data_IF_908058590326
#
_entry.id   IF_908058590326
#
_cell.length_a   1.000
_cell.length_b   1.000
_cell.length_c   1.000
_cell.angle_alpha   90.00
_cell.angle_beta   90.00
_cell.angle_gamma   90.00
#
_symmetry.space_group_name_H-M   'P 1'
#
loop_
_entity.id
_entity.type
_entity.pdbx_description
1 polymer ?
#
# COMPACT_ATOMS: atom_id res chain seq x y z
N UNK A 1 30.56 0.77 7.66
CA UNK A 1 29.45 0.21 7.37
C UNK A 1 28.01 1.47 7.46
N UNK A 2 27.30 1.33 6.46
CA UNK A 2 25.95 2.37 6.33
C UNK A 2 25.40 2.42 7.28
N UNK A 3 24.72 3.62 8.51
CA UNK A 3 24.36 3.85 9.30
C UNK A 3 22.99 3.18 9.72
N UNK A 4 22.64 2.42 9.96
CA UNK A 4 21.08 1.89 10.18
C UNK A 4 20.09 2.32 10.47
N UNK A 5 18.69 2.27 9.01
CA UNK A 5 17.72 3.21 9.07
C UNK A 5 16.33 2.44 9.47
N UNK A 6 15.31 3.32 10.27
CA UNK A 6 14.02 2.83 10.69
C UNK A 6 13.29 3.54 10.02
N UNK A 7 12.40 2.98 9.20
CA UNK A 7 11.71 3.74 8.12
C UNK A 7 10.03 3.78 9.28
N UNK A 8 10.20 4.76 9.42
CA UNK A 8 8.49 4.72 10.24
C UNK A 8 7.31 5.56 9.12
N UNK A 9 6.51 4.77 8.72
CA UNK A 9 5.26 5.10 7.74
C UNK A 9 3.94 5.51 8.40
N UNK A 10 3.65 6.43 8.79
CA UNK A 10 2.15 7.04 9.08
C UNK A 10 0.88 7.13 7.52
N UNK A 11 0.21 6.15 8.63
CA UNK A 11 -0.78 6.32 7.08
C UNK A 11 -2.09 5.78 7.85
N UNK A 12 -3.37 5.43 7.16
CA UNK A 12 -4.33 5.19 7.82
C UNK A 12 -4.90 4.10 6.62
N UNK A 13 -5.71 3.38 7.29
CA UNK A 13 -6.53 2.48 6.50
C UNK A 13 -7.81 3.11 6.39
N UNK A 14 -8.74 2.89 5.02
CA UNK A 14 -10.09 3.28 5.21
C UNK A 14 -10.76 2.00 4.20
N UNK A 15 -11.41 1.30 4.94
CA UNK A 15 -12.43 0.92 4.23
C UNK A 15 -13.67 1.44 3.42
N UNK A 16 -13.88 1.62 2.27
CA UNK A 16 -15.01 2.38 1.72
C UNK A 16 -16.77 1.46 1.98
N UNK A 17 -16.84 0.62 2.43
CA UNK A 17 -18.04 0.18 3.21
C UNK A 17 -17.46 -0.85 4.13
N UNK A 18 -18.04 -0.96 5.78
CA UNK A 18 -17.69 -2.06 6.19
C UNK A 18 -18.89 -2.33 7.23
N UNK A 19 -18.70 -1.70 8.27
CA UNK A 19 -19.87 -1.89 9.58
C UNK A 19 -20.95 -0.46 9.35
N UNK A 20 -20.40 0.05 8.37
CA UNK A 20 -21.19 1.34 8.07
C UNK A 20 -21.33 1.50 6.50
N UNK A 21 -22.64 2.44 6.14
CA UNK A 21 -22.39 2.55 4.72
C UNK A 21 -21.72 3.55 3.95
N UNK A 22 -21.84 3.84 2.81
CA UNK A 22 -20.86 4.60 2.05
C UNK A 22 -21.08 5.95 2.38
N UNK A 23 -22.57 6.13 2.63
CA UNK A 23 -22.51 7.45 2.74
C UNK A 23 -21.50 8.40 3.98
N UNK A 24 -21.47 7.42 5.32
CA UNK A 24 -20.96 7.37 6.27
C UNK A 24 -19.02 7.90 5.87
N UNK A 25 -18.67 6.95 5.15
CA UNK A 25 -17.41 7.21 4.28
C UNK A 25 -17.02 8.72 3.52
N UNK A 26 -18.50 9.37 3.17
CA UNK A 26 -18.20 10.33 2.27
C UNK A 26 -18.64 11.59 3.40
N UNK A 27 -18.92 11.51 4.17
CA UNK A 27 -19.60 12.54 5.19
C UNK A 27 -18.67 12.43 5.99
N UNK A 28 -18.35 11.17 7.02
CA UNK A 28 -17.54 11.31 7.86
C UNK A 28 -15.92 10.99 8.11
N UNK A 29 -15.64 10.27 7.45
CA UNK A 29 -14.30 9.37 6.94
C UNK A 29 -13.39 10.14 6.12
N UNK A 30 -13.64 10.42 4.83
CA UNK A 30 -12.54 11.47 4.06
C UNK A 30 -12.63 12.61 4.36
N UNK A 31 -12.95 13.28 4.58
CA UNK A 31 -13.24 14.83 5.30
C UNK A 31 -12.59 14.76 6.98
N UNK A 32 -12.33 13.77 7.57
CA UNK A 32 -11.71 13.34 8.77
C UNK A 32 -10.36 13.10 8.08
N UNK A 33 -9.77 12.59 7.66
CA UNK A 33 -8.96 11.80 7.17
C UNK A 33 -8.25 13.06 6.69
N UNK A 34 -8.66 13.92 5.77
CA UNK A 34 -7.94 15.23 5.00
C UNK A 34 -8.01 16.18 6.41
N UNK A 35 -8.29 16.31 7.17
CA UNK A 35 -8.22 17.55 8.32
C UNK A 35 -7.49 17.10 9.34
N UNK A 36 -7.05 15.96 9.89
CA UNK A 36 -6.69 15.64 11.14
C UNK A 36 -5.48 15.74 10.65
N UNK A 37 -5.17 15.05 9.06
CA UNK A 37 -3.41 15.14 8.45
C UNK A 37 -3.29 16.42 8.04
N UNK A 38 -3.72 17.40 8.00
CA UNK A 38 -3.51 18.75 7.67
C UNK A 38 -3.21 19.46 8.73
N UNK A 39 -4.05 19.55 10.05
CA UNK A 39 -3.37 19.69 11.23
C UNK A 39 -2.56 19.52 12.06
N UNK A 40 -1.79 17.80 11.85
CA UNK A 40 -0.54 17.56 12.31
C UNK A 40 0.54 18.20 11.23
N UNK A 41 0.14 18.21 9.55
CA UNK A 41 1.25 18.78 9.21
C UNK A 41 1.53 20.39 9.24
N UNK A 42 0.64 20.90 9.68
CA UNK A 42 1.05 22.26 10.35
C UNK A 42 1.46 22.53 11.70
N UNK A 43 2.27 21.44 12.82
CA UNK A 43 2.56 21.22 13.70
C UNK A 43 3.54 20.81 13.80
N UNK A 44 4.34 19.24 12.32
CA UNK A 44 5.53 18.66 12.64
C UNK A 44 5.76 18.42 11.19
N UNK A 45 6.77 19.47 10.59
CA UNK A 45 7.43 19.50 10.07
C UNK A 45 7.84 18.56 9.07
N UNK A 46 8.41 17.42 9.55
CA UNK A 46 8.83 16.15 9.25
C UNK A 46 8.16 15.13 8.87
N UNK A 47 6.89 15.12 9.65
CA UNK A 47 5.98 14.26 9.14
C UNK A 47 5.15 14.62 7.78
N UNK A 48 5.18 12.90 7.44
CA UNK A 48 5.10 12.34 6.23
C UNK A 48 3.99 11.25 6.87
N UNK A 49 3.14 11.05 5.39
CA UNK A 49 1.92 10.38 5.47
C UNK A 49 1.78 9.95 4.64
N UNK A 50 1.08 8.52 4.38
CA UNK A 50 0.97 7.85 3.11
C UNK A 50 -0.19 7.27 2.96
N UNK A 51 -1.44 7.02 2.23
CA UNK A 51 -2.65 6.58 1.73
C UNK A 51 -2.79 6.11 0.57
N UNK A 52 -3.58 4.97 0.55
CA UNK A 52 -3.80 3.88 -0.68
C UNK A 52 -5.42 4.33 -1.48
N UNK A 53 -5.43 3.87 -2.47
CA UNK A 53 -6.22 3.40 -2.74
C UNK A 53 -6.74 4.81 -3.93
N UNK A 54 -6.47 4.94 -4.95
CA UNK A 54 -6.78 6.20 -5.99
C UNK A 54 -8.61 6.45 -6.01
N UNK A 55 -9.65 5.43 -5.93
CA UNK A 55 -10.95 6.00 -5.62
C UNK A 55 -10.71 6.57 -4.51
N UNK A 56 -10.50 6.50 -2.96
CA UNK A 56 -10.66 7.48 -1.95
C UNK A 56 -9.69 8.91 -2.36
N UNK A 57 -9.28 9.41 -3.29
CA UNK A 57 -8.85 10.66 -3.89
C UNK A 57 -9.69 10.84 -5.07
N UNK A 58 -10.39 10.28 -5.77
CA UNK A 58 -11.65 10.59 -7.01
C UNK A 58 -13.03 11.02 -6.06
N UNK A 59 -12.84 10.38 -5.06
CA UNK A 59 -14.19 10.85 -3.71
C UNK A 59 -13.74 12.13 -3.11
N UNK A 60 -12.23 12.60 -2.68
CA UNK A 60 -12.27 13.85 -2.12
C UNK A 60 -12.18 14.94 -3.11
N UNK A 61 -11.76 14.70 -4.55
CA UNK A 61 -11.85 15.27 -5.21
C UNK A 61 -13.84 16.09 -6.26
N UNK A 62 -14.13 14.87 -5.48
CA UNK A 62 -15.23 15.47 -6.31
C UNK A 62 -16.24 15.71 -4.91
N UNK A 63 -16.22 15.38 -3.49
CA UNK A 63 -17.29 15.83 -2.77
C UNK A 63 -16.61 17.09 -1.64
N UNK A 64 -15.27 17.09 -2.06
CA UNK A 64 -14.17 17.71 -0.97
C UNK A 64 -13.33 18.73 -1.84
N UNK A 65 -13.72 19.61 -3.21
CA UNK A 65 -12.57 19.95 -3.74
C UNK A 65 -12.20 21.17 -2.75
N UNK A 66 -12.10 22.29 -2.27
CA UNK A 66 -11.26 22.91 -1.34
C UNK A 66 -10.33 21.89 -0.77
N UNK A 67 -10.66 21.15 0.02
CA UNK A 67 -9.79 20.61 1.06
C UNK A 67 -8.72 19.76 -0.22
N UNK A 68 -9.43 19.15 -1.23
CA UNK A 68 -8.27 18.71 -2.48
C UNK A 68 -7.18 19.26 -3.08
N UNK A 69 -7.91 20.38 -2.93
CA UNK A 69 -6.21 21.61 -3.78
C UNK A 69 -5.54 21.75 -2.22
N UNK A 70 -5.87 22.21 -1.56
CA UNK A 70 -5.27 21.61 -0.49
C UNK A 70 -4.04 20.57 -0.10
N UNK A 71 -4.92 19.37 -0.40
CA UNK A 71 -4.56 18.10 -0.55
C UNK A 71 -3.10 18.39 -1.62
N UNK A 72 -3.28 18.73 -2.81
CA UNK A 72 -2.53 18.55 -3.59
C UNK A 72 -1.05 19.48 -3.22
N UNK A 73 -1.23 20.87 -2.79
CA UNK A 73 -0.07 21.39 -2.09
C UNK A 73 0.49 20.60 -0.98
N UNK A 74 -0.06 19.33 -0.66
CA UNK A 74 1.18 18.25 0.70
C UNK A 74 1.50 17.55 -0.06
N UNK A 75 0.65 16.94 -1.21
CA UNK A 75 1.59 15.68 -2.17
C UNK A 75 2.66 16.68 -3.16
N UNK A 76 2.49 17.38 -3.11
CA UNK A 76 3.64 18.14 -4.02
C UNK A 76 4.79 18.49 -3.18
N UNK A 77 4.71 18.93 -2.07
CA UNK A 77 5.65 19.08 -0.71
C UNK A 77 6.32 17.56 -0.56
N UNK A 78 5.55 16.51 -0.71
CA UNK A 78 6.28 15.35 -0.05
C UNK A 78 5.99 14.95 0.77
N UNK A 79 4.90 15.56 1.33
CA UNK A 79 4.39 15.39 2.84
C UNK A 79 2.69 14.34 3.11
N UNK A 80 2.16 14.67 1.86
CA UNK A 80 1.28 13.19 1.82
C UNK A 80 1.56 12.71 0.43
N UNK A 81 2.03 11.29 0.86
CA UNK A 81 2.23 10.26 -0.28
C UNK A 81 1.27 9.60 -0.86
N UNK A 82 1.20 9.36 -2.12
CA UNK A 82 0.43 8.25 -2.67
C UNK A 82 0.69 6.58 -2.32
N UNK A 83 0.22 5.68 -2.02
CA UNK A 83 0.80 4.20 -2.24
C UNK A 83 -0.38 3.34 -2.16
N UNK A 84 0.44 2.38 -1.94
CA UNK A 84 -0.33 0.88 -2.87
C UNK A 84 -0.48 0.41 -4.30
N UNK A 85 -0.41 1.75 -4.84
CA UNK A 85 -0.61 1.72 -6.80
C UNK A 85 -1.85 1.15 -6.71
N UNK A 86 -2.94 1.31 -6.36
CA UNK A 86 -4.33 0.38 -6.81
C UNK A 86 -5.20 1.73 -6.90
N UNK A 87 -6.13 1.04 -7.25
CA UNK A 87 -7.64 2.06 -7.79
C UNK A 87 -8.10 1.85 -6.41
N UNK A 88 -8.67 0.45 -6.04
CA UNK A 88 -9.45 0.04 -4.64
C UNK A 88 -8.13 -0.92 -4.69
N UNK A 89 -8.08 -0.69 -2.45
CA UNK A 89 -7.67 -2.06 -1.92
C UNK A 89 -8.55 -3.17 -1.69
N UNK A 90 -8.00 -4.45 -2.86
CA UNK A 90 -9.18 -5.12 -2.65
C UNK A 90 -8.63 -6.69 -2.26
N UNK A 91 -9.39 -7.73 -2.22
CA UNK A 91 -8.70 -9.16 -2.58
C UNK A 91 -7.93 -8.94 -3.59
N UNK A 92 -6.68 -9.82 -3.26
CA UNK A 92 -5.83 -10.44 -4.71
C UNK A 92 -6.15 -11.77 -5.05
N UNK A 93 -7.46 -12.37 -3.87
CA UNK A 93 -7.03 -14.26 -4.17
C UNK A 93 -8.18 -14.22 -5.25
N UNK A 94 -9.22 -13.82 -5.49
CA UNK A 94 -10.49 -13.78 -6.18
C UNK A 94 -10.77 -13.03 -7.48
N UNK A 95 -10.40 -11.93 -8.05
CA UNK A 95 -9.84 -11.17 -9.11
C UNK A 95 -9.11 -11.76 -10.02
N UNK A 96 -9.35 -11.60 -11.31
CA UNK A 96 -8.18 -12.52 -12.14
C UNK A 96 -7.09 -11.79 -11.99
N UNK A 97 -5.82 -12.33 -12.89
CA UNK A 97 -4.63 -11.25 -12.94
C UNK A 97 -5.01 -10.37 -13.96
N UNK A 98 -5.59 -10.14 -14.67
CA UNK A 98 -5.80 -9.28 -15.50
C UNK A 98 -6.53 -7.57 -14.78
N UNK A 99 -7.70 -8.36 -13.98
CA UNK A 99 -8.85 -6.93 -13.09
C UNK A 99 -7.18 -6.63 -11.73
N UNK A 100 -6.61 -7.62 -11.96
CA UNK A 100 -5.37 -7.13 -10.61
C UNK A 100 -4.17 -5.72 -11.54
N UNK A 101 -3.72 -6.60 -12.59
CA UNK A 101 -3.08 -5.56 -13.70
C UNK A 101 -3.56 -4.20 -13.71
N UNK A 102 -4.82 -4.11 -13.82
CA UNK A 102 -5.77 -2.73 -14.25
C UNK A 102 -6.36 -2.03 -12.59
N UNK A 103 -6.38 -2.32 -11.86
CA UNK A 103 -6.13 -2.51 -10.70
C UNK A 103 -4.85 -1.04 -10.33
N UNK A 104 -4.04 -1.67 -10.77
CA UNK A 104 -2.74 -1.25 -10.44
C UNK A 104 -2.27 0.37 -11.74
N UNK A 105 -3.14 -0.12 -12.87
CA UNK A 105 -3.24 0.57 -13.98
C UNK A 105 -3.67 2.10 -13.84
N UNK A 106 -5.06 1.61 -13.40
CA UNK A 106 -5.68 3.08 -13.40
C UNK A 106 -5.91 3.88 -12.03
N UNK A 107 -5.41 2.79 -10.97
CA UNK A 107 -4.55 3.63 -9.35
C UNK A 107 -3.53 4.46 -9.73
N UNK A 108 -2.41 4.16 -10.67
CA UNK A 108 -1.38 5.04 -10.59
C UNK A 108 -1.78 5.50 -11.88
N UNK A 109 -2.60 5.71 -13.05
CA UNK A 109 -2.62 6.33 -13.73
C UNK A 109 -3.29 8.29 -13.32
N UNK A 110 -4.05 7.47 -12.17
CA UNK A 110 -5.16 8.77 -11.59
C UNK A 110 -3.93 9.60 -10.47
N UNK A 111 -2.96 8.53 -9.91
CA UNK A 111 -1.79 9.70 -9.50
C UNK A 111 -1.30 10.21 -10.42
N UNK A 112 -0.69 9.76 -11.61
CA UNK A 112 0.30 10.70 -13.09
C UNK A 112 -0.35 11.94 -12.95
N UNK A 113 -1.73 11.35 -13.40
CA UNK A 113 -2.59 12.63 -14.01
C UNK A 113 -3.00 13.77 -12.68
N UNK A 114 -3.42 13.53 -11.50
CA UNK A 114 -3.89 14.17 -10.66
C UNK A 114 -2.60 14.72 -9.88
N UNK A 115 -1.70 14.40 -9.60
CA UNK A 115 -0.52 14.51 -8.95
C UNK A 115 1.06 14.74 -9.61
N UNK A 116 0.83 14.25 -10.37
CA UNK A 116 2.52 13.94 -11.56
C UNK A 116 3.64 12.79 -10.43
N UNK A 117 2.53 12.01 -9.94
CA UNK A 117 3.77 11.44 -8.84
C UNK A 117 2.84 9.47 -9.48
N UNK A 118 3.61 8.75 -8.82
CA UNK A 118 3.15 7.09 -8.71
C UNK A 118 3.55 6.78 -7.43
N UNK A 119 3.02 5.49 -7.01
CA UNK A 119 3.47 4.78 -6.32
C UNK A 119 4.58 3.48 -7.10
N UNK A 120 5.41 2.63 -6.57
CA UNK A 120 6.01 1.66 -6.55
C UNK A 120 6.08 0.57 -5.93
N UNK A 121 5.08 0.48 -5.27
CA UNK A 121 4.65 -0.58 -4.40
C UNK A 121 3.39 -1.45 -4.28
N UNK A 122 2.82 -2.20 -4.07
CA UNK A 122 1.72 -2.64 -3.28
C UNK A 122 1.69 -2.60 -1.85
N UNK A 123 0.57 -1.93 -1.58
CA UNK A 123 0.28 -1.81 0.35
C UNK A 123 -1.12 -2.69 0.56
N UNK A 124 -0.92 -3.86 0.71
CA UNK A 124 -2.16 -4.33 1.26
C UNK A 124 -2.34 -4.37 3.06
N UNK A 125 -2.84 -3.44 3.72
CA UNK A 125 -2.25 -3.54 5.14
C UNK A 125 -3.69 -4.82 5.91
N UNK A 126 -4.79 -4.66 5.14
CA UNK A 126 -5.53 -5.72 5.33
C UNK A 126 -6.37 -6.62 4.71
N UNK A 127 -5.33 -7.25 4.14
CA UNK A 127 -5.88 -8.43 3.32
C UNK A 127 -5.60 -9.73 3.48
N UNK A 128 -6.16 -10.80 3.83
CA UNK A 128 -6.02 -12.23 4.58
C UNK A 128 -5.74 -13.31 3.60
N UNK A 129 -4.45 -13.36 3.42
CA UNK A 129 -3.62 -13.57 2.74
C UNK A 129 -3.66 -13.35 1.01
N UNK A 130 -2.36 -14.13 0.48
CA UNK A 130 -1.85 -13.53 -0.92
C UNK A 130 -0.93 -14.53 -2.00
N UNK A 131 -1.84 -14.85 -2.88
CA UNK A 131 -1.47 -15.57 -4.28
C UNK A 131 -0.53 -15.53 -4.38
N UNK A 132 0.80 -16.86 -4.72
CA UNK A 132 1.62 -16.60 -5.36
C UNK A 132 2.00 -15.79 -7.15
N UNK A 133 0.64 -15.67 -7.11
CA UNK A 133 1.20 -14.85 -8.44
C UNK A 133 1.53 -13.11 -8.44
N UNK A 134 0.97 -12.54 -6.83
CA UNK A 134 1.12 -11.06 -7.38
C UNK A 134 2.54 -10.94 -6.86
N UNK A 135 3.40 -10.92 -6.42
CA UNK A 135 4.90 -10.77 -6.90
C UNK A 135 5.04 -10.38 -8.49
N UNK A 136 4.95 -11.65 -9.58
CA UNK A 136 4.73 -11.24 -11.12
C UNK A 136 4.23 -10.45 -11.28
N UNK A 137 2.85 -10.46 -10.73
CA UNK A 137 2.10 -8.88 -11.48
C UNK A 137 2.54 -7.52 -11.21
N UNK A 138 3.12 -7.47 -9.77
CA UNK A 138 4.00 -6.57 -9.17
C UNK A 138 4.95 -6.00 -9.95
N UNK A 139 6.13 -7.12 -10.44
CA UNK A 139 7.06 -6.84 -11.13
C UNK A 139 6.78 -6.49 -12.59
N UNK A 140 6.28 -7.04 -13.12
CA UNK A 140 5.40 -6.76 -14.66
C UNK A 140 4.48 -5.49 -14.50
N UNK A 141 3.80 -4.50 -13.59
CA UNK A 141 3.18 -3.89 -13.72
C UNK A 141 4.03 -2.48 -12.79
N UNK A 142 5.43 -3.28 -13.19
CA UNK A 142 7.03 -1.98 -12.70
C UNK A 142 6.66 -1.66 -10.95
N UNK A 143 6.20 -2.38 -10.32
CA UNK A 143 6.63 -1.98 -8.72
C UNK A 143 7.75 -2.28 -8.65
N UNK A 144 8.15 -2.31 -7.29
CA UNK A 144 9.51 -2.67 -6.59
C UNK A 144 9.32 -3.55 -5.22
N UNK A 145 7.78 -3.16 -4.22
CA UNK A 145 7.61 -3.41 -3.54
C UNK A 145 6.23 -3.88 -2.88
N UNK A 146 6.22 -5.04 -1.64
CA UNK A 146 5.18 -5.42 -1.24
C UNK A 146 5.01 -4.80 0.18
N UNK A 147 4.02 -4.67 0.70
CA UNK A 147 3.96 -4.33 2.47
C UNK A 147 2.46 -5.16 2.67
N UNK A 148 2.62 -5.28 3.80
CA UNK A 148 1.81 -5.66 4.83
C UNK A 148 1.69 -5.91 5.99
N UNK A 149 0.49 -6.18 7.17
CA UNK A 149 0.43 -6.30 8.33
C UNK A 149 -0.49 -7.60 8.66
N UNK A 150 -0.84 -8.15 7.99
CA UNK A 150 -2.05 -9.45 8.37
C UNK A 150 -1.28 -10.73 8.46
N UNK A 151 0.17 -10.73 7.94
CA UNK A 151 0.87 -12.04 8.52
C UNK A 151 0.84 -12.51 9.88
N UNK A 152 1.43 -11.03 10.36
CA UNK A 152 1.30 -11.85 12.00
C UNK A 152 0.29 -11.68 13.42
N UNK A 153 -1.22 -11.72 12.06
CA UNK A 153 -1.95 -11.75 12.92
C UNK A 153 -2.42 -13.22 12.77
N UNK A 154 -2.07 -13.99 11.59
CA UNK A 154 -2.65 -15.71 11.44
C UNK A 154 -2.41 -16.00 10.42
N UNK A 155 -0.58 -15.88 10.06
CA UNK A 155 0.12 -17.00 8.90
C UNK A 155 -0.06 -18.21 9.27
N UNK A 156 -0.24 -19.06 8.16
CA UNK A 156 -0.27 -20.33 8.49
C UNK A 156 1.26 -20.95 8.56
N UNK A 157 2.08 -20.19 8.27
CA UNK A 157 3.44 -20.98 7.59
C UNK A 157 4.59 -20.20 8.77
N UNK A 158 3.89 -18.93 9.59
CA UNK A 158 4.62 -18.14 10.00
C UNK A 158 5.34 -16.79 9.19
N UNK A 159 6.27 -16.06 9.51
CA UNK A 159 6.32 -15.15 8.95
C UNK A 159 8.31 -15.15 8.37
N UNK A 160 8.24 -15.37 7.47
CA UNK A 160 9.25 -15.97 6.76
C UNK A 160 10.41 -15.13 6.90
N UNK A 161 10.27 -13.63 7.06
CA UNK A 161 11.35 -12.62 7.15
C UNK A 161 10.48 -11.39 7.41
N UNK A 162 10.99 -10.34 7.97
CA UNK A 162 10.85 -8.97 8.25
C UNK A 162 11.15 -8.07 7.25
N UNK A 163 12.12 -8.03 5.98
CA UNK A 163 12.48 -7.60 5.05
C UNK A 163 13.51 -8.40 4.21
N UNK A 164 12.48 -8.55 2.93
CA UNK A 164 13.78 -9.47 1.90
C UNK A 164 12.75 -9.64 0.49
N UNK A 165 13.07 -10.77 -0.42
CA UNK A 165 12.39 -10.83 -1.66
C UNK A 165 11.03 -11.79 -1.83
N UNK A 166 10.51 -11.30 -2.04
CA UNK A 166 9.04 -12.21 -2.68
C UNK A 166 9.22 -12.67 -4.09
N UNK A 167 9.59 -14.10 -4.79
CA UNK A 167 9.71 -14.66 -6.01
C UNK A 167 7.97 -15.09 -6.10
N UNK A 168 8.50 -14.32 -7.70
CA UNK A 168 6.36 -14.85 -8.40
C UNK A 168 6.71 -16.32 -9.28
N UNK A 169 6.19 -16.97 -9.79
CA UNK A 169 5.86 -17.80 -10.33
C UNK A 169 6.68 -17.87 -11.40
N UNK A 170 6.82 -16.99 -12.23
CA UNK A 170 7.74 -16.63 -13.46
C UNK A 170 9.26 -16.45 -13.29
N UNK A 171 9.45 -16.56 -11.63
CA UNK A 171 11.10 -16.51 -10.76
C UNK A 171 11.31 -14.78 -10.86
N UNK A 172 10.70 -13.97 -11.35
CA UNK A 172 10.91 -12.43 -11.25
C UNK A 172 10.64 -12.14 -9.32
N UNK A 173 11.39 -10.91 -8.61
CA UNK A 173 10.82 -10.80 -7.90
C UNK A 173 10.80 -9.48 -7.29
N UNK A 174 9.80 -8.99 -6.16
CA UNK A 174 9.83 -7.64 -5.83
C UNK A 174 10.66 -7.68 -4.35
N UNK A 175 11.19 -6.65 -3.60
CA UNK A 175 10.84 -6.56 -2.46
C UNK A 175 9.85 -6.53 -1.53
N UNK A 176 9.95 -7.15 -0.35
CA UNK A 176 8.95 -7.42 0.52
C UNK A 176 8.79 -7.05 2.11
N UNK A 177 7.90 -6.06 2.69
CA UNK A 177 8.04 -6.16 4.28
C UNK A 177 6.56 -6.98 4.69
N UNK A 178 7.02 -8.00 5.36
CA UNK A 178 5.80 -8.90 5.94
C UNK A 178 5.71 -9.01 7.18
N UNK A 179 6.33 -7.90 7.98
CA UNK A 179 5.93 -7.70 9.28
C UNK A 179 6.39 -6.56 9.95
N UNK A 180 5.22 -5.63 9.25
CA UNK A 180 5.61 -4.00 9.28
C UNK A 180 4.69 -3.55 10.41
N UNK A 181 4.44 -4.50 11.78
CA UNK A 181 3.47 -4.39 12.37
C UNK A 181 2.21 -3.50 12.27
N UNK A 182 1.15 -3.44 13.55
CA UNK A 182 -0.03 -2.74 12.98
C UNK A 182 -0.10 -1.70 12.46
N UNK A 183 -0.88 -1.36 11.68
CA UNK A 183 -1.02 -0.11 11.14
C UNK A 183 -2.00 1.16 11.84
N UNK A 184 -2.24 0.32 12.80
CA UNK A 184 -3.08 0.95 14.65
C UNK A 184 -1.60 0.96 15.12
N UNK A 185 -0.74 1.12 15.04
CA UNK A 185 0.25 0.99 16.25
C UNK A 185 0.25 2.50 16.39
N UNK A 186 0.90 2.94 17.78
CA UNK A 186 1.05 4.33 18.14
C UNK A 186 2.75 4.26 18.77
N UNK A 187 3.35 4.76 18.57
CA UNK A 187 5.09 4.37 18.75
C UNK A 187 5.17 6.19 19.64
N UNK A 188 5.52 5.25 21.48
CA UNK A 188 5.70 6.28 22.20
C UNK A 188 7.45 6.26 22.12
N UNK A 189 8.47 5.25 21.63
CA UNK A 189 9.63 5.53 21.64
C UNK A 189 10.06 4.59 19.97
N UNK A 190 10.69 5.44 19.08
CA UNK A 190 11.19 4.37 17.84
C UNK A 190 12.07 3.57 17.99
N UNK A 191 13.50 4.27 18.53
CA UNK A 191 14.44 3.38 18.97
C UNK A 191 13.91 2.20 19.82
N UNK A 192 13.49 2.08 20.66
CA UNK A 192 13.22 1.55 21.98
C UNK A 192 11.99 0.34 21.22
N UNK A 193 11.28 0.72 20.61
CA UNK A 193 9.87 -0.30 20.05
C UNK A 193 10.41 -1.61 19.96
N UNK A 194 10.00 -2.96 20.50
CA UNK A 194 10.12 -4.09 20.95
C UNK A 194 10.62 -4.38 19.51
N UNK A 195 9.52 -4.34 18.46
CA UNK A 195 10.13 -4.72 17.20
C UNK A 195 11.23 -4.34 16.62
N UNK A 196 11.75 -3.33 16.57
CA UNK A 196 12.79 -2.94 15.99
C UNK A 196 13.65 -3.04 16.74
N UNK A 197 14.30 -3.03 18.16
CA UNK A 197 15.07 -3.89 18.53
C UNK A 197 15.09 -5.17 18.50
N UNK A 198 14.21 -6.05 17.92
CA UNK A 198 14.37 -7.51 17.91
C UNK A 198 14.65 -7.32 16.21
N UNK A 199 14.02 -6.80 15.08
CA UNK A 199 14.24 -6.87 13.95
C UNK A 199 15.95 -6.30 13.46
N UNK A 200 16.00 -5.25 13.45
CA UNK A 200 16.91 -4.52 13.32
C UNK A 200 18.16 -4.90 13.64
N UNK A 201 18.77 -5.41 14.36
CA UNK A 201 20.06 -5.88 14.64
C UNK A 201 19.79 -7.30 14.02
N UNK A 202 18.98 -8.52 14.08
CA UNK A 202 18.45 -9.58 13.12
C UNK A 202 18.52 -9.58 11.89
N UNK A 203 18.16 -8.85 10.89
CA UNK A 203 18.45 -8.23 9.92
C UNK A 203 19.79 -7.73 9.27
N UNK A 204 20.91 -6.93 10.17
CA UNK A 204 22.26 -6.40 10.30
C UNK A 204 23.09 -7.91 10.22
N UNK A 205 22.57 -8.87 11.01
CA UNK A 205 23.48 -9.65 11.48
C UNK A 205 23.40 -10.89 10.12
N UNK A 206 22.22 -10.89 10.03
CA UNK A 206 21.80 -12.49 9.32
C UNK A 206 21.77 -12.42 7.73
N UNK A 207 21.33 -11.14 7.17
CA UNK A 207 21.50 -10.60 5.79
C UNK A 207 21.91 -9.25 5.45
N UNK A 208 23.30 -8.86 6.14
CA UNK A 208 23.94 -7.32 6.11
C UNK A 208 22.76 -6.44 5.28
N UNK A 209 21.70 -6.70 6.32
CA UNK A 209 20.54 -5.54 5.66
C UNK A 209 20.33 -4.31 7.02
N UNK A 210 20.54 -3.24 6.66
CA UNK A 210 21.13 -2.02 7.70
C UNK A 210 19.28 -1.33 7.78
N UNK A 211 18.33 -2.14 7.60
CA UNK A 211 17.07 -1.26 7.58
C UNK A 211 16.38 -2.49 8.33
N UNK A 212 14.82 -1.36 8.68
CA UNK A 212 13.56 -2.12 9.53
C UNK A 212 12.62 -1.07 9.06
N UNK A 213 11.58 -1.54 8.62
CA UNK A 213 10.30 -0.92 8.47
C UNK A 213 9.25 -1.00 9.30
N UNK A 214 8.69 -0.16 9.76
CA UNK A 214 7.09 0.02 10.95
C UNK A 214 6.16 1.22 10.68
N UNK A 215 4.70 0.56 10.78
CA UNK A 215 3.70 1.72 10.78
C UNK A 215 3.43 1.77 11.78
N UNK A 216 2.87 3.55 11.61
CA UNK A 216 2.00 3.53 12.81
C UNK A 216 0.85 4.42 11.93
N UNK A 217 -0.28 4.63 12.69
CA UNK A 217 -1.52 5.32 12.48
C UNK A 217 -2.51 4.75 12.79
N UNK A 218 -3.56 4.38 11.56
CA UNK A 218 -5.36 4.15 12.47
C UNK A 218 -5.48 3.15 11.39
N UNK A 219 -6.54 2.52 11.41
CA UNK A 219 -7.59 1.58 10.87
C UNK A 219 -9.28 1.57 10.65
N UNK A 220 -9.68 0.92 9.39
CA UNK A 220 -10.65 0.69 9.03
C UNK A 220 -11.45 2.03 8.95
N UNK A 221 -11.34 3.14 9.57
CA UNK A 221 -12.41 4.67 9.21
C UNK A 221 -11.37 5.54 8.57
N UNK A 222 -10.26 5.46 8.21
CA UNK A 222 -9.06 6.50 8.41
C UNK A 222 -8.76 7.48 8.95
N UNK A 223 -8.64 8.48 9.02
CA UNK A 223 -8.18 9.88 10.11
C UNK A 223 -6.32 9.87 9.86
N UNK A 224 -5.73 10.29 10.90
CA UNK A 224 -4.01 10.25 10.98
C UNK A 224 -3.98 9.55 12.10
N UNK A 225 -2.19 9.19 11.84
CA UNK A 225 -1.97 9.06 13.06
C UNK A 225 -2.14 9.39 14.83
N UNK A 226 -2.25 9.31 15.72
CA UNK A 226 -2.15 9.78 16.84
C UNK A 226 -0.61 10.71 17.17
N UNK A 227 -1.54 11.99 17.89
CA UNK A 227 -0.48 13.37 17.71
C UNK A 227 0.84 12.81 18.81
N UNK A 228 0.83 11.90 19.39
CA UNK A 228 1.92 11.51 20.26
C UNK A 228 2.93 10.58 19.49
N UNK A 229 2.40 10.09 18.59
CA UNK A 229 2.99 8.68 17.84
C UNK A 229 3.87 9.87 16.76
N UNK A 230 3.29 10.83 15.97
CA UNK A 230 3.91 11.54 15.51
C UNK A 230 4.69 12.77 15.84
N UNK A 231 4.49 13.25 16.70
CA UNK A 231 5.39 13.88 17.73
C UNK A 231 7.04 13.08 18.47
N UNK A 232 6.54 12.02 18.80
CA UNK A 232 7.79 10.89 18.83
C UNK A 232 8.68 10.84 17.52
N UNK A 233 8.44 10.43 16.38
CA UNK A 233 9.05 10.17 15.15
C UNK A 233 9.74 11.58 14.96
N UNK A 234 9.05 12.66 14.81
CA UNK A 234 9.48 13.65 14.71
C UNK A 234 10.43 14.30 15.66
N UNK A 235 10.57 13.92 17.12
CA UNK A 235 11.39 14.31 18.27
C UNK A 235 12.95 13.69 17.71
N UNK A 236 12.65 12.34 17.39
CA UNK A 236 13.63 11.22 17.13
C UNK A 236 14.66 11.04 15.84
N UNK A 237 13.68 11.89 14.82
CA UNK A 237 14.52 12.61 13.88
C UNK A 237 15.33 13.13 13.65
N UNK A 238 15.55 14.18 14.96
CA UNK A 238 16.24 15.56 15.43
C UNK A 238 17.43 14.57 16.17
N UNK A 239 17.20 13.75 16.62
CA UNK A 239 18.40 12.70 17.31
C UNK A 239 18.96 11.72 16.29
N UNK A 240 19.13 12.37 15.35
CA UNK A 240 20.04 11.15 13.97
C UNK A 240 21.12 11.68 14.71
N UNK A 241 21.39 12.58 14.58
CA UNK A 241 23.09 13.01 14.71
C UNK A 241 23.85 12.38 15.58
N UNK A 242 23.16 12.22 16.78
CA UNK A 242 23.71 11.18 18.00
C UNK A 242 23.41 10.24 18.28
N UNK A 243 22.49 9.65 17.34
CA UNK A 243 22.19 8.06 17.67
C UNK A 243 22.63 7.10 16.94
N UNK A 244 22.75 5.72 17.54
CA UNK A 244 23.59 5.02 16.53
C UNK A 244 22.80 4.64 15.44
N UNK A 245 20.93 4.42 15.37
CA UNK A 245 20.02 4.20 14.53
C UNK A 245 19.76 5.58 13.81
N UNK A 246 19.40 5.99 12.46
CA UNK A 246 18.69 6.88 12.06
C UNK A 246 16.73 6.20 12.11
N UNK A 247 16.05 7.25 12.14
CA UNK A 247 15.00 7.33 12.31
C UNK A 247 14.22 8.36 11.36
N UNK A 248 13.51 7.55 9.84
CA UNK A 248 12.60 8.22 9.24
C UNK A 248 11.16 8.60 8.79
N UNK A 249 10.61 9.75 8.76
CA UNK A 249 9.20 9.45 8.41
C UNK A 249 9.17 9.27 6.83
N UNK A 250 8.66 8.24 6.01
CA UNK A 250 8.91 7.91 4.99
C UNK A 250 7.81 7.47 4.01
N UNK A 251 7.48 7.88 2.92
CA UNK A 251 6.66 7.26 2.21
C UNK A 251 6.93 5.43 1.86
N UNK A 252 5.39 5.13 2.12
CA UNK A 252 5.56 3.54 1.78
C UNK A 252 6.65 2.92 1.11
N UNK A 253 6.61 3.46 -0.10
CA UNK A 253 7.64 2.75 -0.95
C UNK A 253 8.79 3.10 -1.31
N UNK A 254 9.04 4.00 -0.14
CA UNK A 254 10.87 4.25 0.09
C UNK A 254 11.89 3.37 0.16
N UNK A 255 11.55 2.88 1.31
CA UNK A 255 12.32 2.01 1.88
C UNK A 255 12.58 0.65 0.79
N UNK A 256 12.21 0.18 -0.29
CA UNK A 256 12.11 -0.74 -1.74
C UNK A 256 12.97 -0.11 -2.43
N UNK A 257 12.65 1.22 -2.76
CA UNK A 257 13.76 2.29 -3.62
C UNK A 257 14.76 2.54 -2.65
N UNK A 258 15.18 2.64 -1.80
CA UNK A 258 16.23 2.51 -0.63
C UNK A 258 17.11 1.46 -1.15
N UNK A 259 16.56 0.55 -0.67
CA UNK A 259 17.31 -1.64 -0.69
C UNK A 259 17.35 -1.51 -2.24
N UNK A 260 16.97 -0.42 -3.44
CA UNK A 260 17.20 -0.92 -4.62
C UNK A 260 18.65 0.22 -4.91
N UNK A 261 18.42 1.14 -4.57
CA UNK A 261 19.29 2.19 -5.36
C UNK A 261 20.78 2.08 -4.27
N UNK A 262 20.70 1.51 -2.72
CA UNK A 262 21.73 1.98 -1.96
C UNK A 262 22.57 0.38 -1.42
N UNK A 263 21.95 -0.20 -1.86
CA UNK A 263 22.82 -2.10 -1.31
C UNK A 263 23.62 -2.33 -2.52
N UNK A 264 24.21 -3.06 -2.11
CA UNK A 264 25.17 -3.63 -3.15
C UNK A 264 24.82 -5.24 -3.37
N UNK A 265 25.22 -5.57 -4.80
CA UNK A 265 24.98 -6.62 -5.14
C UNK A 265 25.16 -7.66 -4.11
N UNK A 266 26.17 -7.71 -3.71
CA UNK A 266 26.25 -8.58 -2.57
C UNK A 266 24.97 -8.62 -1.34
N UNK A 267 25.18 -7.43 -1.02
CA UNK A 267 23.89 -6.95 0.19
C UNK A 267 22.26 -8.15 -0.47
N UNK A 268 22.10 -7.22 -1.76
CA UNK A 268 21.05 -8.13 -2.43
C UNK A 268 21.24 -9.40 -2.51
N UNK A 269 22.17 -10.11 -3.08
CA UNK A 269 22.40 -11.60 -3.22
C UNK A 269 22.05 -12.35 -1.65
N UNK A 270 22.36 -11.44 -0.31
CA UNK A 270 22.14 -12.11 0.96
C UNK A 270 20.68 -12.22 1.47
N UNK A 271 19.69 -11.09 0.94
CA UNK A 271 18.57 -11.12 1.19
C UNK A 271 17.75 -12.32 1.05
N UNK A 272 16.34 -12.92 2.57
CA UNK A 272 16.12 -13.81 2.44
C UNK A 272 14.71 -13.89 0.93
N UNK A 273 14.75 -15.24 0.55
CA UNK A 273 13.99 -15.55 -0.62
C UNK A 273 12.39 -16.57 -0.05
N UNK A 274 11.37 -15.93 -0.52
CA UNK A 274 10.40 -16.79 -0.82
C UNK A 274 10.05 -16.91 -1.67
N UNK A 275 9.43 -18.24 -1.87
CA UNK A 275 9.02 -18.70 -3.19
C UNK A 275 7.58 -18.95 -3.16
N UNK A 276 6.50 -18.70 -2.87
CA UNK A 276 5.25 -19.60 -2.93
C UNK A 276 4.13 -18.19 -2.02
N UNK A 277 2.75 -18.80 -1.89
CA UNK A 277 1.77 -17.91 -1.36
C UNK A 277 2.41 -17.92 -0.23
N UNK A 278 1.72 -16.62 0.47
CA UNK A 278 1.15 -15.79 2.09
C UNK A 278 0.15 -16.54 2.53
N UNK A 279 -0.25 -17.07 3.37
CA UNK A 279 -1.22 -18.39 3.38
C UNK A 279 -1.53 -17.91 4.85
N UNK A 280 -2.88 -17.10 5.12
CA UNK A 280 -3.85 -17.20 6.19
C UNK A 280 -4.48 -18.08 6.46
N UNK A 281 -4.63 -18.23 8.12
CA UNK A 281 -5.48 -19.54 8.56
C UNK A 281 -6.82 -19.23 9.06
N UNK A 282 -6.87 -18.22 9.66
CA UNK A 282 -7.75 -17.58 11.08
C UNK A 282 -8.64 -16.08 10.70
N UNK A 283 -8.06 -15.28 10.69
CA UNK A 283 -8.46 -13.87 10.83
C UNK A 283 -8.78 -13.76 9.54
N UNK A 284 -10.14 -12.75 9.20
CA UNK A 284 -10.33 -13.01 7.71
C UNK A 284 -11.00 -14.03 6.89
N UNK A 285 -10.34 -14.96 6.67
CA UNK A 285 -10.18 -15.70 5.72
C UNK A 285 -11.47 -16.46 5.28
N UNK A 286 -12.35 -16.50 5.84
CA UNK A 286 -13.69 -16.63 5.81
C UNK A 286 -14.48 -15.95 4.95
N UNK A 287 -13.99 -14.63 4.57
CA UNK A 287 -14.45 -13.50 3.33
C UNK A 287 -14.11 -13.87 2.06
N UNK A 288 -13.66 -14.66 1.62
CA UNK A 288 -13.22 -15.23 0.45
C UNK A 288 -13.97 -16.32 0.18
N UNK A 289 -14.46 -17.14 1.07
CA UNK A 289 -15.52 -18.04 1.25
C UNK A 289 -16.89 -17.83 1.08
N UNK A 290 -17.27 -16.37 2.01
CA UNK A 290 -18.39 -16.09 2.45
C UNK A 290 -18.93 -15.51 1.07
N UNK A 291 -20.69 -15.06 0.98
CA UNK A 291 -21.11 -14.65 0.02
C UNK A 291 -20.76 -14.81 -1.15
N UNK A 292 -20.75 -16.17 -1.14
CA UNK A 292 -20.94 -17.24 -3.03
C UNK A 292 -20.97 -15.75 -4.19
N UNK A 293 -22.38 -15.20 -4.12
CA UNK A 293 -23.17 -14.60 -5.12
C UNK A 293 -22.22 -13.84 -5.56
N UNK A 294 -21.91 -13.01 -4.67
CA UNK A 294 -20.50 -11.31 -4.98
C UNK A 294 -19.95 -12.15 -5.60
N UNK A 295 -19.04 -13.01 -5.36
CA UNK A 295 -17.78 -13.71 -6.25
C UNK A 295 -18.39 -13.87 -7.32
N UNK A 296 -19.26 -15.19 -7.70
CA UNK A 296 -19.83 -14.93 -8.72
C UNK A 296 -19.97 -13.76 -9.68
N UNK A 297 -21.20 -12.83 -9.43
CA UNK A 297 -21.15 -11.28 -9.85
C UNK A 297 -19.88 -10.55 -10.52
N UNK A 298 -18.82 -10.55 -9.77
CA UNK A 298 -17.53 -10.03 -9.86
C UNK A 298 -16.54 -10.83 -10.88
N UNK A 299 -16.69 -12.03 -11.00
CA UNK A 299 -16.32 -13.11 -12.24
C UNK A 299 -16.85 -12.73 -13.35
N UNK A 300 -18.70 -12.82 -13.18
CA UNK A 300 -19.38 -12.41 -14.55
C UNK A 300 -18.97 -10.53 -15.18
N UNK A 301 -18.50 -9.82 -14.24
CA UNK A 301 -18.25 -8.89 -15.03
C UNK A 301 -17.28 -9.02 -15.55
N UNK A 302 -16.22 -9.11 -14.74
CA UNK A 302 -14.81 -9.39 -15.04
C UNK A 302 -14.86 -10.19 -17.13
N UNK A 303 -15.74 -10.97 -16.84
CA UNK A 303 -16.15 -12.12 -18.08
C UNK A 303 -16.33 -11.14 -19.32
N UNK A 304 -17.86 -10.02 -18.27
CA UNK A 304 -18.46 -9.10 -19.53
C UNK A 304 -17.74 -8.26 -20.15
N UNK A 305 -16.62 -7.80 -19.46
CA UNK A 305 -16.12 -6.79 -20.05
C UNK A 305 -14.62 -6.95 -20.83
N UNK A 306 -13.99 -7.93 -20.33
CA UNK A 306 -13.58 -9.16 -21.63
C UNK A 306 -14.12 -9.08 -23.19
N UNK A 307 -15.36 -9.69 -22.68
CA UNK A 307 -16.07 -10.06 -24.23
C UNK A 307 -15.94 -8.86 -24.46
N UNK A 308 -16.76 -7.42 -24.42
CA UNK A 308 -16.80 -6.44 -24.88
C UNK A 308 -15.94 -5.83 -25.41
N UNK A 309 -14.69 -5.59 -24.50
CA UNK A 309 -13.37 -5.32 -25.24
C UNK A 309 -12.96 -6.15 -26.56
N UNK A 310 -13.50 -7.18 -26.65
CA UNK A 310 -12.77 -7.74 -27.94
C UNK A 310 -13.43 -7.66 -28.93
N UNK A 311 -14.85 -7.81 -28.29
CA UNK A 311 -15.83 -7.16 -29.56
C UNK A 311 -15.71 -5.90 -30.33
N UNK A 312 -15.32 -4.84 -28.83
CA UNK A 312 -15.58 -3.58 -29.26
C UNK A 312 -13.97 -3.22 -30.77
N UNK A 313 -13.31 -4.22 -30.12
CA UNK A 313 -11.77 -3.93 -30.87
C UNK A 313 -12.33 -4.82 -32.51
N UNK A 314 -12.93 -6.12 -32.31
CA UNK A 314 -13.18 -6.35 -33.49
C UNK A 314 -14.06 -5.36 -34.39
N UNK A 315 -14.61 -4.50 -33.59
CA UNK A 315 -15.71 -3.59 -34.56
C UNK A 315 -14.75 -2.62 -35.06
N UNK A 316 -14.08 -2.17 -34.58
CA UNK A 316 -13.12 -1.02 -34.68
C UNK A 316 -12.28 -1.60 -35.61
N UNK A 317 -12.08 -2.67 -36.24
CA UNK A 317 -10.98 -3.69 -36.99
C UNK A 317 -11.77 -3.75 -38.36
N UNK A 318 -12.78 -4.26 -38.06
CA UNK A 318 -13.57 -4.79 -39.23
C UNK A 318 -14.76 -3.57 -39.86
N UNK A 319 -14.75 -2.75 -39.14
CA UNK A 319 -16.01 -1.55 -39.41
C UNK A 319 -15.45 -0.34 -39.53
N UNK A 320 -14.36 0.15 -38.85
CA UNK A 320 -13.54 1.53 -38.59
C UNK A 320 -14.61 2.22 -37.50
N UNK A 321 -15.74 1.17 -36.67
CA UNK A 321 -16.18 2.18 -35.85
C UNK A 321 -15.11 2.97 -34.73
N UNK A 322 -15.77 3.92 -33.65
CA UNK A 322 -14.54 4.53 -33.37
C UNK A 322 -14.42 3.51 -31.55
N UNK A 323 -13.53 2.77 -31.06
CA UNK A 323 -13.38 2.07 -29.57
C UNK A 323 -13.90 3.15 -28.51
N UNK A 324 -15.10 2.52 -27.85
CA UNK A 324 -15.38 2.74 -27.08
C UNK A 324 -15.00 3.41 -26.08
N UNK A 325 -13.69 3.61 -25.92
CA UNK A 325 -12.78 4.33 -24.88
C UNK A 325 -13.25 4.68 -22.96
N UNK A 326 -14.74 4.89 -23.34
CA UNK A 326 -15.05 5.52 -21.71
C UNK A 326 -16.27 3.70 -21.24
N UNK A 327 -15.63 2.46 -22.23
CA UNK A 327 -16.46 1.18 -21.91
C UNK A 327 -16.27 1.29 -19.68
N UNK A 328 -14.53 1.23 -19.83
CA UNK A 328 -13.83 0.92 -18.24
C UNK A 328 -14.29 1.99 -17.56
N UNK A 329 -14.52 3.76 -17.95
CA UNK A 329 -14.55 4.29 -17.30
C UNK A 329 -16.28 4.70 -16.66
N UNK A 330 -17.14 4.15 -17.50
CA UNK A 330 -18.80 4.13 -16.88
C UNK A 330 -18.59 3.35 -15.86
N UNK A 331 -18.96 4.60 -14.38
CA UNK A 331 -19.34 3.45 -13.11
C UNK A 331 -20.35 2.66 -13.38
N UNK A 332 -20.01 1.75 -13.24
CA UNK A 332 -20.92 0.89 -12.80
C UNK A 332 -22.23 0.73 -12.27
N UNK A 333 -21.86 1.91 -11.29
CA UNK A 333 -22.55 2.05 -9.92
C UNK A 333 -24.08 2.77 -11.04
N UNK A 334 -24.45 3.22 -12.37
CA UNK A 334 -25.27 3.87 -12.79
C UNK A 334 -26.56 2.89 -12.89
#
# INVERSE_FOLDING_TARGET
MQKPKIYTVGTAHLDTTWCWNFETTLREYIPKTLKDNFALFEKYPDYKFSFEGSYRYELMEEYYPELFEKLKDYVAQGRWNVCGSSYENGDVNVPSPEALFRNVLYGNDYFRKTFGKESKDIYLPDCFGFGWALPSIAHHANLMGFSTQKLPWSSAFGIPFDLGKWQGVDGNSIYASLDARSYCSVLSEVRKNKGVLEKLPKNITDYDLPYTFIYHGVGDRGGAPKEESVATVCREIKENASSEWDVLSAPADQIFKDMDAELTDEQKSKLPVWKTELVSQNHGVGSYTSRTAGKRFNRRAEQLADAAERSASAAVWMNGYTYPCLLYTSDAAD
#
